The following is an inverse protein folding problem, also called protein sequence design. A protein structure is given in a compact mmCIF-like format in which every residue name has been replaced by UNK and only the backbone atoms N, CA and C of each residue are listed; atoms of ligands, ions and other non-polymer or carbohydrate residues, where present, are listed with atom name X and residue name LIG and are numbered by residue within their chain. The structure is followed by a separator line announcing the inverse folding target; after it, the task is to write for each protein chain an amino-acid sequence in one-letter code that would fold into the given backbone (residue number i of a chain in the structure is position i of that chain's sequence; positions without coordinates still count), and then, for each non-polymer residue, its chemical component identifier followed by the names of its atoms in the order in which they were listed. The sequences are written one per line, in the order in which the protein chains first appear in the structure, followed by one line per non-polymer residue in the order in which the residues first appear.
data_IF_302522992383
#
_entry.id   IF_302522992383
#
_cell.length_a   1.000
_cell.length_b   1.000
_cell.length_c   1.000
_cell.angle_alpha   90.00
_cell.angle_beta   90.00
_cell.angle_gamma   90.00
#
_symmetry.space_group_name_H-M   'P 1'
#
loop_
_entity.id
_entity.type
_entity.pdbx_description
1 polymer ?
#
# COMPACT_ATOMS: atom_id res chain seq x y z
N UNK A 1 50.20 9.92 -8.71
CA UNK A 1 48.68 10.23 -7.62
C UNK A 1 48.07 9.06 -7.67
N UNK A 2 47.05 8.43 -6.81
CA UNK A 2 46.18 7.37 -6.68
C UNK A 2 44.87 7.54 -6.88
N UNK A 3 44.45 7.33 -8.62
CA UNK A 3 43.19 7.55 -8.81
C UNK A 3 42.60 6.76 -8.05
N UNK A 4 41.49 7.74 -7.19
CA UNK A 4 40.27 7.42 -6.90
C UNK A 4 39.17 7.15 -7.31
N UNK A 5 38.87 5.92 -7.03
CA UNK A 5 38.27 4.48 -7.06
C UNK A 5 36.70 4.86 -6.27
N UNK A 6 35.46 4.88 -7.42
CA UNK A 6 34.76 5.41 -6.15
C UNK A 6 33.44 3.98 -6.30
N UNK A 7 33.83 3.54 -4.99
CA UNK A 7 33.10 2.54 -4.86
C UNK A 7 31.43 2.95 -4.21
N UNK A 8 30.59 2.39 -5.17
CA UNK A 8 28.96 2.25 -4.78
C UNK A 8 29.00 1.31 -3.55
N UNK A 9 28.52 2.14 -2.72
CA UNK A 9 28.03 1.01 -1.58
C UNK A 9 26.19 1.65 -1.42
N UNK A 10 25.72 1.40 -2.47
CA UNK A 10 24.01 1.01 -2.63
C UNK A 10 23.89 -0.28 -2.11
N UNK A 11 23.33 -0.28 -0.62
CA UNK A 11 22.97 -1.55 0.11
C UNK A 11 21.87 -1.38 -0.92
N UNK A 12 21.21 -2.44 -1.12
CA UNK A 12 20.19 -2.65 -2.02
C UNK A 12 19.39 -3.38 -1.09
N UNK A 13 18.23 -2.72 -0.37
CA UNK A 13 17.65 -3.23 0.60
C UNK A 13 16.48 -4.35 -0.04
N UNK A 14 17.51 -5.39 0.73
CA UNK A 14 16.85 -6.69 0.04
C UNK A 14 17.79 -7.89 0.56
N UNK A 15 19.15 -7.70 0.77
CA UNK A 15 19.88 -8.64 0.67
C UNK A 15 20.57 -8.51 2.58
N UNK A 16 19.94 -7.47 3.16
CA UNK A 16 20.45 -7.81 4.80
C UNK A 16 19.09 -7.47 5.38
N UNK A 17 17.74 -6.96 4.45
CA UNK A 17 16.47 -7.19 5.96
C UNK A 17 15.72 -7.84 5.38
N UNK A 18 15.48 -9.29 6.48
CA UNK A 18 14.74 -10.66 6.23
C UNK A 18 13.70 -9.91 6.31
N UNK A 19 12.13 -10.16 4.92
CA UNK A 19 11.43 -10.07 5.25
C UNK A 19 10.45 -8.50 4.18
N UNK A 20 11.68 -7.32 3.89
CA UNK A 20 11.08 -6.61 3.02
C UNK A 20 11.89 -7.00 1.72
N UNK A 21 10.87 -6.86 0.54
CA UNK A 21 10.92 -7.45 -0.72
C UNK A 21 10.21 -6.31 -1.48
N UNK A 22 9.23 -5.62 -1.02
CA UNK A 22 8.78 -4.42 -2.07
C UNK A 22 10.06 -3.43 -1.97
N UNK A 23 10.39 -2.77 -2.75
CA UNK A 23 10.93 -1.95 -3.43
C UNK A 23 10.29 -0.54 -3.72
N UNK A 24 8.75 -0.40 -3.91
CA UNK A 24 7.93 0.61 -4.45
C UNK A 24 6.54 0.08 -4.32
N UNK A 25 5.82 0.99 -3.80
CA UNK A 25 4.05 0.31 -3.68
C UNK A 25 3.17 1.90 -3.86
N UNK A 26 2.19 1.93 -4.52
CA UNK A 26 1.20 3.58 -5.17
C UNK A 26 -0.13 2.95 -5.42
N UNK A 27 -1.04 3.81 -4.93
CA UNK A 27 -2.02 3.39 -5.87
C UNK A 27 -2.46 4.53 -6.69
N UNK A 28 -2.18 3.74 -8.37
CA UNK A 28 -2.18 4.48 -9.27
C UNK A 28 -3.62 5.10 -9.60
N UNK A 29 -4.53 4.04 -9.49
CA UNK A 29 -5.88 4.48 -10.68
C UNK A 29 -7.18 3.67 -9.35
N UNK A 30 -8.35 4.05 -9.84
CA UNK A 30 -9.22 3.63 -9.58
C UNK A 30 -10.52 3.19 -10.51
N UNK A 31 -11.40 2.46 -10.33
CA UNK A 31 -12.26 1.80 -11.36
C UNK A 31 -13.72 1.98 -10.42
N UNK A 32 -14.83 3.02 -10.84
CA UNK A 32 -16.58 3.11 -9.95
C UNK A 32 -16.72 1.55 -10.35
N UNK A 33 -16.63 0.21 -9.69
CA UNK A 33 -17.44 -0.57 -10.12
C UNK A 33 -19.16 -0.78 -9.69
N UNK A 34 -20.61 -1.05 -10.44
CA UNK A 34 -21.25 -0.90 -10.23
C UNK A 34 -21.77 -2.01 -10.68
N UNK A 35 -22.85 -2.60 -9.32
CA UNK A 35 -23.54 -3.96 -10.05
C UNK A 35 -24.91 -3.98 -10.61
N UNK A 36 -25.44 -2.39 -10.98
CA UNK A 36 -26.31 -2.84 -11.71
C UNK A 36 -26.58 -0.87 -12.22
N UNK A 37 -27.74 -0.80 -13.07
CA UNK A 37 -28.17 -0.25 -13.80
C UNK A 37 -28.40 1.20 -13.11
N UNK A 38 -28.66 1.04 -11.50
CA UNK A 38 -29.18 2.08 -10.32
C UNK A 38 -28.09 2.35 -9.55
N UNK A 39 -26.95 1.72 -9.75
CA UNK A 39 -25.49 1.95 -9.06
C UNK A 39 -26.21 1.34 -7.26
N UNK A 40 -26.81 0.76 -6.95
CA UNK A 40 -26.83 0.47 -5.52
C UNK A 40 -26.22 -0.79 -5.54
N UNK A 41 -24.98 -0.59 -4.18
CA UNK A 41 -24.00 -1.86 -4.61
C UNK A 41 -22.67 -0.95 -4.90
N UNK A 42 -22.60 0.43 -5.46
CA UNK A 42 -21.69 0.54 -6.22
C UNK A 42 -20.17 1.18 -5.20
N UNK A 43 -18.97 0.74 -5.86
CA UNK A 43 -17.84 0.84 -4.67
C UNK A 43 -16.41 1.06 -5.93
N UNK A 44 -15.31 1.94 -5.24
CA UNK A 44 -14.46 2.04 -5.29
C UNK A 44 -13.30 1.12 -5.39
N UNK A 45 -12.78 0.45 -6.43
CA UNK A 45 -11.67 -0.32 -6.47
C UNK A 45 -10.50 0.69 -6.93
N UNK A 46 -9.41 0.34 -5.84
CA UNK A 46 -8.40 1.04 -5.73
C UNK A 46 -6.90 0.22 -6.68
N UNK A 47 -6.50 0.95 -7.70
CA UNK A 47 -5.28 0.28 -8.81
C UNK A 47 -4.50 0.27 -7.67
N UNK A 48 -3.82 -1.06 -7.65
CA UNK A 48 -2.28 -0.91 -6.25
C UNK A 48 -1.33 -1.34 -7.17
N UNK A 49 0.00 -0.68 -7.50
CA UNK A 49 0.91 -1.05 -8.72
C UNK A 49 2.14 -1.21 -7.30
N UNK A 50 3.03 -2.27 -7.24
CA UNK A 50 4.01 -2.53 -6.30
C UNK A 50 4.84 -3.09 -7.30
N UNK A 51 6.44 -2.33 -7.13
CA UNK A 51 7.20 -3.39 -7.47
C UNK A 51 8.25 -3.64 -6.54
N UNK A 52 8.86 -5.12 -6.88
CA UNK A 52 9.62 -5.80 -6.09
C UNK A 52 11.44 -5.47 -6.30
N UNK A 53 12.04 -5.96 -5.13
CA UNK A 53 13.65 -5.41 -5.76
C UNK A 53 13.92 -6.26 -6.78
N UNK A 54 13.50 -7.53 -7.07
CA UNK A 54 14.04 -8.45 -8.57
C UNK A 54 13.15 -7.66 -9.24
N UNK A 55 12.77 -6.40 -9.66
CA UNK A 55 12.08 -5.69 -10.44
C UNK A 55 11.02 -6.40 -11.25
N UNK A 56 10.18 -7.37 -10.46
CA UNK A 56 8.34 -7.72 -10.80
C UNK A 56 8.10 -6.53 -10.43
N UNK A 57 6.99 -6.43 -11.11
CA UNK A 57 5.86 -4.86 -11.10
C UNK A 57 4.74 -5.90 -11.08
N UNK A 58 3.79 -6.04 -10.31
CA UNK A 58 2.32 -6.15 -10.67
C UNK A 58 1.23 -5.09 -10.10
N UNK A 59 -0.38 -5.56 -10.32
CA UNK A 59 -1.38 -4.65 -10.16
C UNK A 59 -2.15 -5.41 -9.14
N UNK A 60 -2.54 -5.01 -7.93
CA UNK A 60 -3.72 -5.50 -7.16
C UNK A 60 -4.65 -4.55 -6.86
N UNK A 61 -6.05 -5.17 -7.16
CA UNK A 61 -7.32 -4.61 -6.73
C UNK A 61 -7.76 -4.50 -5.45
N UNK A 62 -7.96 -3.57 -4.40
CA UNK A 62 -8.81 -3.21 -3.43
C UNK A 62 -9.17 -2.25 -3.20
N UNK A 63 -10.99 -2.57 -2.46
CA UNK A 63 -11.65 -1.53 -1.74
C UNK A 63 -11.52 -0.94 -1.01
N UNK A 64 -11.54 -0.03 -0.60
CA UNK A 64 -11.36 1.34 0.74
C UNK A 64 -11.53 -0.15 2.24
N UNK A 65 -12.56 -0.04 1.93
CA UNK A 65 -12.74 -1.68 3.43
C UNK A 65 -11.82 -2.62 3.76
N UNK A 66 -11.34 -2.98 2.67
CA UNK A 66 -10.14 -4.24 2.70
C UNK A 66 -8.98 -3.88 3.07
N UNK A 67 -8.56 -2.16 2.99
CA UNK A 67 -7.71 -1.43 3.40
C UNK A 67 -7.71 -1.55 5.04
N UNK A 68 -8.77 -1.06 5.54
CA UNK A 68 -9.20 -0.28 6.52
C UNK A 68 -9.40 -1.81 7.75
N UNK A 69 -9.77 -3.19 7.29
CA UNK A 69 -9.63 -4.30 7.70
C UNK A 69 -8.32 -4.42 8.12
N UNK A 70 -7.01 -4.72 6.85
CA UNK A 70 -5.75 -4.86 6.73
C UNK A 70 -5.21 -4.06 7.84
N UNK A 71 -5.77 -2.73 8.25
CA UNK A 71 -5.12 -1.54 9.02
C UNK A 71 -5.72 -2.11 10.54
N UNK A 72 -7.13 -2.56 10.89
CA UNK A 72 -7.36 -2.90 11.99
C UNK A 72 -6.60 -4.45 12.59
N UNK A 73 -6.37 -4.87 11.41
CA UNK A 73 -5.56 -6.58 12.21
C UNK A 73 -3.98 -6.29 12.33
N UNK A 74 -3.40 -5.36 11.57
CA UNK A 74 -2.03 -4.92 12.04
C UNK A 74 -2.03 -4.25 13.11
N UNK A 75 -2.92 -3.08 13.77
CA UNK A 75 -2.38 -2.81 14.80
C UNK A 75 -2.94 -3.68 16.14
N UNK A 76 -3.76 -4.36 15.58
CA UNK A 76 -4.05 -6.08 16.77
C UNK A 76 -3.02 -6.91 16.49
N UNK A 77 -2.17 -7.39 16.06
CA UNK A 77 -1.11 -8.19 15.70
C UNK A 77 0.28 -7.57 16.43
N UNK A 78 0.79 -6.37 15.85
CA UNK A 78 1.55 -5.89 15.91
C UNK A 78 1.62 -4.05 17.28
N UNK A 79 0.86 -4.25 18.60
CA UNK A 79 0.79 -3.19 19.20
C UNK A 79 1.90 -2.44 19.24
N UNK A 80 3.27 -2.67 19.43
CA UNK A 80 4.50 -1.84 19.65
C UNK A 80 4.81 -0.93 18.18
N UNK A 81 4.22 -1.75 17.17
CA UNK A 81 4.35 -0.63 15.96
C UNK A 81 3.36 0.11 15.72
N UNK A 82 2.18 -0.01 16.26
CA UNK A 82 1.30 1.18 15.86
C UNK A 82 1.50 2.51 15.67
N UNK A 83 2.64 2.80 16.22
CA UNK A 83 3.08 4.14 15.92
C UNK A 83 3.88 4.42 14.71
N UNK A 84 4.02 3.06 13.71
CA UNK A 84 4.26 3.19 12.27
C UNK A 84 3.11 3.10 11.45
N UNK A 85 2.19 3.10 11.92
CA UNK A 85 1.42 2.71 11.01
C UNK A 85 0.33 4.28 10.69
N UNK A 86 0.30 4.58 9.37
CA UNK A 86 -0.28 6.02 9.43
C UNK A 86 -1.87 5.93 9.09
N UNK A 87 -2.39 7.09 9.89
CA UNK A 87 -3.56 6.89 9.86
C UNK A 87 -4.66 6.88 8.37
N UNK A 88 -5.58 5.68 8.34
CA UNK A 88 -6.38 5.84 7.28
C UNK A 88 -7.36 7.08 7.36
N UNK A 89 -7.83 7.31 5.52
CA UNK A 89 -8.58 8.73 5.18
C UNK A 89 -9.84 8.26 5.60
N UNK A 90 -10.67 8.83 6.36
CA UNK A 90 -11.99 8.88 7.26
C UNK A 90 -12.98 8.03 5.99
N UNK A 91 -13.84 6.97 6.77
CA UNK A 91 -14.74 6.38 6.16
C UNK A 91 -15.96 8.08 5.57
N UNK A 92 -16.24 7.61 4.61
CA UNK A 92 -17.08 8.72 3.98
C UNK A 92 -18.29 7.58 2.93
N UNK A 93 -19.16 8.23 3.46
CA UNK A 93 -20.49 7.65 3.04
C UNK A 93 -21.34 8.49 2.00
N UNK A 94 -21.30 9.89 2.18
CA UNK A 94 -22.09 10.64 1.51
C UNK A 94 -21.28 11.47 0.54
N UNK A 95 -20.13 11.38 0.54
CA UNK A 95 -19.12 11.93 -0.48
C UNK A 95 -18.11 11.16 -1.46
N UNK A 96 -18.40 9.58 -1.21
CA UNK A 96 -17.21 8.87 -1.88
C UNK A 96 -16.72 8.79 -3.31
N UNK A 97 -17.90 9.05 -4.18
CA UNK A 97 -17.33 9.89 -5.86
C UNK A 97 -16.95 10.73 -6.42
N UNK A 98 -16.97 12.02 -5.20
CA UNK A 98 -16.29 13.05 -5.61
C UNK A 98 -14.97 13.14 -6.23
N UNK A 99 -14.50 14.09 -7.48
CA UNK A 99 -13.15 13.67 -7.56
C UNK A 99 -11.99 14.28 -6.46
N UNK A 100 -12.68 15.50 -5.87
CA UNK A 100 -11.75 15.65 -4.52
C UNK A 100 -11.54 14.81 -3.46
N UNK A 101 -12.81 14.17 -3.39
CA UNK A 101 -12.73 13.57 -2.28
C UNK A 101 -12.08 11.86 -2.46
N UNK A 102 -11.93 11.16 -4.01
CA UNK A 102 -11.44 10.27 -4.21
C UNK A 102 -9.65 10.47 -4.73
N UNK A 103 -9.06 11.62 -4.79
CA UNK A 103 -7.68 11.76 -5.02
C UNK A 103 -6.97 11.93 -4.12
N UNK A 104 -7.77 12.51 -2.74
CA UNK A 104 -7.45 12.40 -1.43
C UNK A 104 -7.36 11.19 -0.83
N UNK A 105 -8.37 10.64 -0.75
CA UNK A 105 -8.26 9.47 -0.64
C UNK A 105 -7.20 8.33 -0.84
N UNK A 106 -7.10 8.49 -2.32
CA UNK A 106 -5.84 7.88 -2.91
C UNK A 106 -4.62 8.15 -2.65
N UNK A 107 -4.05 9.71 -1.97
CA UNK A 107 -2.68 10.01 -1.63
C UNK A 107 -2.84 9.13 -0.17
N UNK A 108 -3.64 9.17 0.50
CA UNK A 108 -3.58 8.36 1.95
C UNK A 108 -3.89 7.16 1.52
N UNK A 109 -4.40 6.59 0.75
CA UNK A 109 -4.08 5.04 0.85
C UNK A 109 -2.67 4.52 0.12
N UNK A 110 -2.28 5.37 -0.39
CA UNK A 110 -0.98 5.48 -1.51
C UNK A 110 0.06 5.53 -0.57
N UNK A 111 -0.10 6.35 0.36
CA UNK A 111 0.49 6.54 1.57
C UNK A 111 0.86 5.46 2.51
N UNK A 112 -0.57 4.90 3.35
CA UNK A 112 -0.75 3.65 3.91
C UNK A 112 0.24 2.70 3.22
N UNK A 113 0.32 2.06 2.02
CA UNK A 113 0.37 1.46 1.51
C UNK A 113 2.04 1.17 1.36
N UNK A 114 2.64 2.59 1.10
CA UNK A 114 4.20 2.70 0.98
C UNK A 114 4.66 2.52 2.59
N UNK A 115 4.03 2.83 3.55
CA UNK A 115 4.64 2.83 4.75
C UNK A 115 4.44 0.93 5.41
N UNK A 116 3.32 0.58 5.13
CA UNK A 116 3.26 -0.69 5.33
C UNK A 116 3.84 -1.84 4.76
N UNK A 117 4.26 -1.60 3.45
CA UNK A 117 5.14 -2.60 2.52
C UNK A 117 6.99 -2.32 2.30
N UNK A 118 7.24 -1.19 2.91
CA UNK A 118 8.12 -0.34 2.92
C UNK A 118 8.92 -0.55 4.22
N UNK A 119 7.75 -1.35 5.23
CA UNK A 119 8.57 -1.24 6.44
C UNK A 119 8.48 -2.64 7.00
N UNK A 120 9.86 -3.35 7.30
CA UNK A 120 10.23 -4.51 7.26
C UNK A 120 9.43 -5.27 8.24
N UNK A 121 9.10 -4.99 9.28
CA UNK A 121 7.74 -5.30 10.75
C UNK A 121 6.55 -5.64 10.14
N UNK A 122 6.10 -5.39 8.91
CA UNK A 122 4.94 -5.00 8.54
C UNK A 122 4.73 -6.09 7.02
N UNK A 123 5.87 -5.87 5.89
CA UNK A 123 5.97 -6.34 4.41
C UNK A 123 6.27 -7.44 4.77
N UNK A 124 6.78 -8.74 6.03
CA UNK A 124 6.78 -9.88 5.65
C UNK A 124 5.88 -10.70 6.06
N UNK A 125 4.84 -9.97 6.64
CA UNK A 125 3.94 -10.29 7.35
C UNK A 125 2.71 -11.40 6.61
N UNK A 126 1.95 -12.42 6.79
CA UNK A 126 0.49 -12.83 6.46
C UNK A 126 -0.17 -11.83 6.16
N UNK A 127 -0.60 -11.05 6.86
CA UNK A 127 -1.62 -10.36 6.62
C UNK A 127 -1.17 -9.09 5.06
N UNK A 128 -0.21 -8.64 5.31
CA UNK A 128 0.32 -7.72 4.26
C UNK A 128 0.40 -8.82 2.38
N UNK A 129 0.89 -10.16 2.93
CA UNK A 129 1.05 -10.92 1.68
C UNK A 129 -0.50 -11.49 1.22
N UNK A 130 -1.45 -11.59 2.19
CA UNK A 130 -2.78 -12.33 2.02
C UNK A 130 -3.36 -11.29 1.13
N UNK A 131 -3.29 -9.80 1.52
CA UNK A 131 -4.20 -8.66 1.21
C UNK A 131 -3.89 -8.24 -0.11
N UNK A 132 -2.16 -8.92 -0.65
CA UNK A 132 -1.88 -8.59 -2.40
C UNK A 132 -2.27 -10.00 -2.89
N UNK A 133 -2.91 -10.79 -2.47
CA UNK A 133 -3.54 -11.75 -3.40
C UNK A 133 -4.86 -11.39 -3.61
#
# INVERSE_FOLDING_TARGET
PMAITLEDHTVTPGENTPGLWARSAQVVDYAIVSGSRTRAGAYVAWSCLIETFEGAQFTVRKRYSEFFTLHEQLQETFPKSVKYLPHLPPKSLISKFRPKFLEHRRQGLSYFLSCILLNPEFAGSPLVKDFLL
#
